data_IF_902436884571
#
_entry.id   IF_902436884571
#
_cell.length_a   1.000
_cell.length_b   1.000
_cell.length_c   1.000
_cell.angle_alpha   90.00
_cell.angle_beta   90.00
_cell.angle_gamma   90.00
#
_symmetry.space_group_name_H-M   'P 1'
#
loop_
_entity.id
_entity.type
_entity.pdbx_description
1 polymer ?
#
# COMPACT_ATOMS: atom_id res chain seq x y z
N UNK A 1 0.39 2.75 -12.77
CA UNK A 1 0.55 3.24 -11.33
C UNK A 1 0.92 3.98 -11.05
N UNK A 2 2.47 4.87 -11.22
CA UNK A 2 3.23 5.83 -11.34
C UNK A 2 2.75 7.09 -12.35
N UNK A 3 1.99 7.15 -13.48
CA UNK A 3 1.21 7.91 -14.01
C UNK A 3 0.09 7.94 -13.66
N UNK A 4 -0.76 7.51 -13.04
CA UNK A 4 -1.89 7.22 -12.40
C UNK A 4 -2.01 7.90 -10.55
N UNK A 5 -0.81 8.17 -10.19
CA UNK A 5 -0.38 8.54 -8.89
C UNK A 5 0.22 9.80 -9.22
N UNK A 6 0.52 10.00 -10.28
CA UNK A 6 1.12 11.47 -10.65
C UNK A 6 0.59 12.68 -10.89
N UNK A 7 -0.78 11.78 -11.87
CA UNK A 7 -1.78 12.44 -12.59
C UNK A 7 -2.82 12.92 -11.54
N UNK A 8 -2.58 12.03 -10.17
CA UNK A 8 -3.84 12.10 -9.02
C UNK A 8 -2.89 13.25 -8.52
N UNK A 9 -1.31 13.26 -7.83
CA UNK A 9 -0.68 14.31 -7.27
C UNK A 9 -0.90 16.01 -8.05
N UNK A 10 -0.94 15.58 -9.33
CA UNK A 10 -1.07 16.81 -10.01
C UNK A 10 -2.76 17.28 -10.06
N UNK A 11 -3.53 16.63 -9.91
CA UNK A 11 -5.21 16.82 -9.77
C UNK A 11 -5.35 17.11 -8.57
N UNK A 12 -4.35 16.70 -7.35
CA UNK A 12 -4.70 16.81 -5.86
C UNK A 12 -3.92 17.00 -4.91
N UNK A 13 -3.10 16.88 -4.97
CA UNK A 13 -1.96 17.25 -3.92
C UNK A 13 -0.98 17.82 -4.43
N UNK A 14 -0.91 19.39 -5.19
CA UNK A 14 0.41 19.92 -5.34
C UNK A 14 -0.49 21.53 -4.76
N UNK A 15 0.67 22.38 -3.67
CA UNK A 15 0.22 23.65 -3.58
C UNK A 15 0.22 24.09 -4.82
N UNK A 16 0.84 24.19 -5.79
CA UNK A 16 1.17 25.08 -7.07
C UNK A 16 -0.19 24.15 -8.29
N UNK A 17 -0.47 23.19 -7.75
CA UNK A 17 -2.22 22.81 -9.24
C UNK A 17 -2.46 24.34 -9.17
N UNK A 18 -3.24 24.36 -10.26
CA UNK A 18 -4.05 25.44 -10.54
C UNK A 18 -5.14 25.35 -9.49
N UNK A 19 -5.10 26.15 -8.62
CA UNK A 19 -6.26 27.03 -7.91
C UNK A 19 -7.05 28.51 -9.14
N UNK A 20 -6.58 27.72 -9.97
CA UNK A 20 -7.31 28.67 -11.21
C UNK A 20 -8.59 27.83 -11.34
N UNK A 21 -9.48 27.51 -10.89
CA UNK A 21 -10.39 26.69 -11.57
C UNK A 21 -10.75 26.33 -11.29
N UNK A 22 -11.17 25.66 -9.54
CA UNK A 22 -12.18 25.21 -8.99
C UNK A 22 -13.51 26.11 -9.34
N UNK A 23 -14.18 26.03 -10.72
CA UNK A 23 -15.58 26.20 -10.99
C UNK A 23 -16.36 25.49 -9.48
N UNK A 24 -17.26 25.97 -8.99
CA UNK A 24 -18.30 24.70 -8.27
C UNK A 24 -18.34 23.62 -8.82
N UNK A 25 -17.59 23.00 -8.62
CA UNK A 25 -17.00 21.22 -9.74
C UNK A 25 -18.71 20.41 -9.31
N UNK A 26 -19.11 20.72 -10.63
CA UNK A 26 -20.44 19.59 -10.25
C UNK A 26 -20.13 18.51 -9.39
N UNK A 27 -20.50 18.22 -8.17
CA UNK A 27 -21.06 16.92 -7.26
C UNK A 27 -22.38 16.85 -8.49
N UNK A 28 -21.88 15.72 -9.50
CA UNK A 28 -23.09 15.16 -10.24
C UNK A 28 -24.07 14.68 -8.69
N UNK A 29 -24.85 15.61 -8.54
CA UNK A 29 -25.96 15.30 -7.08
C UNK A 29 -26.78 14.12 -7.55
N UNK A 30 -26.37 13.26 -8.90
CA UNK A 30 -27.09 12.12 -9.27
C UNK A 30 -25.94 11.22 -8.21
N UNK A 31 -27.26 10.36 -7.33
CA UNK A 31 -26.83 9.46 -6.77
C UNK A 31 -26.32 8.31 -8.03
N UNK A 32 -25.66 7.52 -7.87
CA UNK A 32 -24.96 6.46 -8.43
C UNK A 32 -26.34 5.11 -8.45
N UNK A 33 -27.29 5.69 -9.38
CA UNK A 33 -28.26 4.07 -9.53
C UNK A 33 -27.41 3.24 -10.73
N UNK A 34 -27.64 1.81 -9.72
CA UNK A 34 -27.36 0.63 -10.91
C UNK A 34 -28.65 0.08 -10.79
N UNK A 35 -29.49 -0.83 -12.22
CA UNK A 35 -30.72 -1.17 -12.36
C UNK A 35 -31.60 -0.47 -11.44
N UNK A 36 -31.64 0.78 -11.16
CA UNK A 36 -32.74 1.75 -9.92
C UNK A 36 -32.53 1.24 -9.15
N UNK A 37 -31.16 0.94 -8.79
CA UNK A 37 -31.00 0.83 -7.04
C UNK A 37 -30.15 1.57 -6.89
N UNK A 38 -30.66 2.27 -6.05
CA UNK A 38 -29.49 3.34 -5.30
C UNK A 38 -28.29 2.82 -4.63
N UNK A 39 -27.02 3.27 -4.79
CA UNK A 39 -25.57 2.80 -4.59
C UNK A 39 -25.36 3.59 -2.99
N UNK A 40 -25.60 3.25 -1.80
CA UNK A 40 -25.13 4.10 -1.00
C UNK A 40 -23.86 3.76 -0.53
N UNK A 41 -23.01 2.67 -0.58
CA UNK A 41 -21.40 2.26 -0.29
C UNK A 41 -20.79 1.41 -1.48
N UNK A 42 -19.97 1.79 -2.04
CA UNK A 42 -18.87 1.28 -3.32
C UNK A 42 -17.59 0.65 -2.14
N UNK A 43 -17.73 -0.98 -2.42
CA UNK A 43 -16.53 -1.11 -1.39
C UNK A 43 -15.73 -1.89 -2.50
N UNK A 44 -14.19 -1.45 -2.25
CA UNK A 44 -13.46 -1.89 -3.50
C UNK A 44 -12.49 -3.14 -3.24
N UNK A 45 -12.56 -4.15 -4.30
CA UNK A 45 -12.12 -5.31 -4.18
C UNK A 45 -11.28 -5.48 -5.38
N UNK A 46 -10.65 -4.64 -6.13
CA UNK A 46 -10.30 -4.43 -7.22
C UNK A 46 -9.70 -3.01 -7.42
N UNK A 47 -8.92 -2.41 -8.40
CA UNK A 47 -8.61 -1.39 -8.32
C UNK A 47 -7.41 -0.92 -7.77
N UNK A 48 -6.40 -1.72 -7.29
CA UNK A 48 -5.37 -1.44 -6.51
C UNK A 48 -4.19 -1.56 -7.18
N UNK A 49 -4.43 -2.06 -8.55
CA UNK A 49 -3.03 -2.82 -9.55
C UNK A 49 -3.65 -1.83 -11.02
N UNK A 50 -2.22 -1.13 -12.13
CA UNK A 50 -2.67 -0.68 -12.93
C UNK A 50 -3.46 -1.55 -13.77
N UNK A 51 -2.99 -3.36 -13.79
CA UNK A 51 -3.95 -4.26 -15.05
C UNK A 51 -5.35 -4.01 -14.82
N UNK A 52 -5.92 -3.51 -13.69
CA UNK A 52 -7.46 -3.71 -13.09
C UNK A 52 -7.99 -2.48 -14.51
N UNK A 53 -7.23 -1.60 -14.75
CA UNK A 53 -7.75 -0.57 -15.72
C UNK A 53 -7.89 -0.81 -17.13
N UNK A 54 -8.44 -0.64 -17.55
CA UNK A 54 -8.94 -0.22 -19.05
C UNK A 54 -9.09 1.36 -19.33
N UNK A 55 -8.79 1.77 -20.09
CA UNK A 55 -9.34 2.89 -20.51
C UNK A 55 -10.85 3.40 -20.17
N UNK A 56 -11.78 2.49 -20.51
CA UNK A 56 -13.24 2.50 -20.05
C UNK A 56 -13.41 2.37 -18.61
N UNK A 57 -12.73 1.65 -18.11
CA UNK A 57 -12.47 1.44 -16.35
C UNK A 57 -11.74 2.54 -16.06
N UNK A 58 -10.71 3.47 -16.35
CA UNK A 58 -10.22 4.68 -15.89
C UNK A 58 -11.98 5.80 -15.54
N UNK A 59 -12.96 5.84 -16.03
CA UNK A 59 -13.83 6.47 -16.29
C UNK A 59 -14.88 6.03 -15.03
N UNK A 60 -14.73 4.88 -14.61
CA UNK A 60 -15.41 4.43 -13.76
C UNK A 60 -15.15 5.07 -12.42
N UNK A 61 -13.97 4.86 -11.78
CA UNK A 61 -13.13 5.21 -10.75
C UNK A 61 -13.91 6.80 -10.05
N UNK A 62 -13.53 8.04 -11.26
CA UNK A 62 -14.19 9.41 -11.01
C UNK A 62 -15.53 9.22 -10.89
N UNK A 63 -16.19 8.97 -11.90
CA UNK A 63 -17.48 8.43 -11.27
C UNK A 63 -17.92 8.03 -10.21
N UNK A 64 -17.70 6.96 -9.64
CA UNK A 64 -17.57 6.56 -8.05
C UNK A 64 -17.32 7.29 -6.76
N UNK A 65 -16.06 7.88 -7.35
CA UNK A 65 -15.21 8.98 -6.10
C UNK A 65 -16.23 10.09 -5.84
N UNK A 66 -16.82 10.59 -7.20
CA UNK A 66 -18.07 11.80 -7.39
C UNK A 66 -19.10 11.65 -6.90
N UNK A 67 -19.46 10.16 -7.13
CA UNK A 67 -20.98 10.06 -6.12
C UNK A 67 -21.39 9.99 -4.61
N UNK A 68 -22.40 10.61 -4.35
CA UNK A 68 -22.70 10.30 -2.75
C UNK A 68 -22.31 9.17 -2.40
N UNK A 69 -22.25 7.92 -3.04
CA UNK A 69 -21.85 6.63 -2.22
C UNK A 69 -20.41 6.80 -1.55
N UNK A 70 -20.45 5.89 -0.32
CA UNK A 70 -19.63 5.67 0.62
C UNK A 70 -18.54 4.81 -0.17
N UNK A 71 -17.20 5.41 -0.23
CA UNK A 71 -16.14 4.79 -0.48
C UNK A 71 -15.35 4.18 0.42
N UNK A 72 -14.96 2.70 0.41
CA UNK A 72 -14.36 2.14 0.94
C UNK A 72 -12.80 0.98 0.47
N UNK A 73 -11.82 2.00 -0.13
CA UNK A 73 -11.69 3.41 0.34
C UNK A 73 -11.84 4.07 -0.34
N UNK A 74 -12.01 5.31 -0.26
CA UNK A 74 -11.96 6.98 -1.25
C UNK A 74 -10.81 6.72 -1.72
N UNK A 75 -10.54 7.27 -2.55
CA UNK A 75 -9.25 7.86 -3.55
C UNK A 75 -7.87 8.24 -2.17
N UNK A 76 -8.31 9.31 -1.35
CA UNK A 76 -7.62 9.79 -0.75
C UNK A 76 -6.64 8.67 0.46
N UNK A 77 -7.81 7.79 0.90
CA UNK A 77 -7.21 6.78 1.89
C UNK A 77 -6.80 5.92 1.11
N UNK A 78 -6.91 5.49 -0.48
CA UNK A 78 -6.17 4.62 -1.16
C UNK A 78 -4.65 5.52 -1.33
N UNK A 79 -4.45 6.49 -1.53
CA UNK A 79 -2.88 7.55 -1.56
C UNK A 79 -2.43 7.80 -0.46
N UNK A 80 -3.01 7.27 0.74
CA UNK A 80 -2.24 6.88 2.17
C UNK A 80 -1.83 5.93 2.04
N UNK A 81 -2.25 4.61 1.61
CA UNK A 81 -1.53 3.64 1.74
C UNK A 81 -0.40 3.57 0.81
N UNK A 82 0.28 4.32 0.23
CA UNK A 82 1.43 3.75 -0.48
C UNK A 82 2.55 4.45 0.09
N UNK A 83 3.41 3.42 -0.42
CA UNK A 83 4.73 3.20 0.12
C UNK A 83 5.81 4.65 0.06
N UNK A 84 5.20 5.30 -0.65
CA UNK A 84 6.01 7.00 -0.54
C UNK A 84 5.46 7.62 0.45
N UNK A 85 4.11 7.51 1.04
CA UNK A 85 3.46 7.83 2.04
C UNK A 85 3.73 7.66 3.42
N UNK A 86 3.88 6.13 3.51
CA UNK A 86 4.88 5.20 4.74
C UNK A 86 6.24 6.07 4.63
N UNK A 87 6.84 6.05 4.02
CA UNK A 87 8.22 6.80 4.04
C UNK A 87 8.68 8.27 4.44
N UNK A 88 7.60 8.91 3.67
CA UNK A 88 7.25 10.72 4.28
C UNK A 88 6.93 10.75 5.86
N UNK A 89 5.80 9.61 6.50
CA UNK A 89 5.59 9.20 7.76
C UNK A 89 6.66 9.21 8.36
N UNK A 90 7.79 8.41 8.14
CA UNK A 90 9.31 8.01 9.37
C UNK A 90 9.59 8.95 9.24
N UNK A 91 9.58 10.61 8.18
CA UNK A 91 10.61 11.47 8.67
C UNK A 91 10.60 12.30 9.53
N UNK A 92 11.34 12.35 10.84
CA UNK A 92 11.30 13.39 11.47
C UNK A 92 10.47 14.34 11.66
N UNK A 93 9.45 14.71 12.66
CA UNK A 93 8.61 15.77 12.66
C UNK A 93 7.63 15.30 11.74
N UNK A 94 7.40 14.84 10.69
CA UNK A 94 6.19 14.88 10.05
C UNK A 94 5.21 14.02 10.33
N UNK A 95 4.93 12.84 11.37
CA UNK A 95 3.85 11.78 11.79
C UNK A 95 3.62 13.44 12.97
N UNK A 96 4.10 13.44 13.27
CA UNK A 96 3.51 15.21 14.83
C UNK A 96 2.75 15.54 14.10
N UNK A 97 2.88 16.34 12.46
CA UNK A 97 1.96 17.22 12.34
C UNK A 97 0.04 16.56 12.26
N UNK A 98 0.43 15.45 12.22
CA UNK A 98 -1.08 14.52 12.02
C UNK A 98 -1.58 14.14 13.17
N UNK A 99 -0.38 13.81 14.19
CA UNK A 99 -0.80 13.21 15.64
C UNK A 99 -0.23 14.36 16.64
N UNK A 100 -0.68 15.21 17.41
CA UNK A 100 -0.20 16.05 18.06
C UNK A 100 -0.49 15.98 19.78
N UNK A 101 0.81 14.95 19.97
CA UNK A 101 0.87 14.07 21.18
C UNK A 101 1.79 12.76 21.90
N UNK A 102 1.63 12.08 20.94
CA UNK A 102 2.06 10.81 20.61
C UNK A 102 2.77 10.63 18.94
N UNK A 103 3.61 10.25 18.51
CA UNK A 103 4.89 9.32 19.49
C UNK A 103 6.20 9.91 18.52
N UNK A 104 7.26 9.54 19.25
CA UNK A 104 8.53 9.40 19.46
C UNK A 104 8.86 8.64 18.11
N UNK A 105 9.49 9.66 16.78
CA UNK A 105 9.93 8.84 15.62
C UNK A 105 11.50 9.20 15.27
N UNK A 106 12.11 7.85 15.64
CA UNK A 106 13.57 7.63 15.79
C UNK A 106 14.20 8.40 14.12
N UNK A 107 15.54 8.97 14.00
CA UNK A 107 16.36 9.98 13.61
C UNK A 107 16.88 9.29 12.23
N UNK A 108 15.84 9.30 10.96
CA UNK A 108 16.69 8.18 9.87
C UNK A 108 16.33 8.10 8.78
N UNK A 109 16.04 9.16 7.48
CA UNK A 109 14.92 9.49 6.70
C UNK A 109 16.11 9.68 5.27
N UNK A 110 16.99 9.58 5.36
CA UNK A 110 17.77 10.84 4.20
C UNK A 110 19.15 9.93 3.59
N UNK A 111 19.48 9.48 3.95
CA UNK A 111 20.21 8.39 3.39
C UNK A 111 20.38 7.47 2.76
N UNK A 112 18.54 6.69 2.85
CA UNK A 112 18.96 5.04 2.66
C UNK A 112 19.23 4.94 1.07
N UNK A 113 19.05 5.64 0.30
CA UNK A 113 19.67 5.12 -1.38
C UNK A 113 21.33 4.74 -1.33
N UNK A 114 21.97 5.69 -0.49
CA UNK A 114 23.57 5.05 -0.73
C UNK A 114 23.65 4.17 0.16
N UNK A 115 22.70 3.60 0.83
CA UNK A 115 22.95 2.58 2.18
C UNK A 115 22.79 1.42 1.81
N UNK A 116 21.56 1.11 0.28
CA UNK A 116 20.96 0.15 0.15
C UNK A 116 22.23 -0.02 -0.66
N UNK A 117 22.45 0.76 -2.17
CA UNK A 117 23.44 0.64 -2.63
C UNK A 117 24.55 0.01 -2.32
N UNK A 118 25.17 0.07 -0.74
CA UNK A 118 26.51 -0.16 -0.39
C UNK A 118 26.19 -1.67 0.54
N UNK A 119 24.85 -1.94 0.80
CA UNK A 119 24.75 -2.86 1.68
C UNK A 119 23.24 -3.76 1.43
N UNK A 120 23.27 -3.98 -0.11
CA UNK A 120 21.95 -4.70 -0.64
C UNK A 120 21.01 -5.21 -0.44
N UNK A 121 21.59 -6.26 0.78
CA UNK A 121 20.92 -7.89 1.64
C UNK A 121 20.59 -6.94 2.09
N UNK A 122 20.40 -6.03 2.76
CA UNK A 122 20.26 -5.64 4.01
C UNK A 122 18.90 -4.45 3.67
N UNK A 123 18.51 -4.48 2.83
CA UNK A 123 17.09 -3.68 2.06
C UNK A 123 16.73 -4.29 1.22
N UNK A 124 15.08 -3.93 1.01
CA UNK A 124 14.03 -4.30 0.07
C UNK A 124 13.49 -3.22 -0.57
N UNK A 125 14.01 -2.60 -1.88
CA UNK A 125 13.18 -1.65 -2.93
C UNK A 125 12.02 -2.15 -2.86
N UNK A 126 11.23 -1.33 -3.09
CA UNK A 126 9.32 -1.34 -3.17
C UNK A 126 9.17 -0.28 -3.95
N UNK A 127 8.70 -0.92 -4.71
CA UNK A 127 7.53 0.20 -5.64
C UNK A 127 6.44 0.44 -5.75
N UNK A 128 5.82 1.86 -6.13
CA UNK A 128 4.53 2.38 -5.54
C UNK A 128 3.31 1.09 -6.20
N UNK A 129 3.55 -0.35 -5.67
CA UNK A 129 2.35 -1.01 -5.89
C UNK A 129 1.93 -1.82 -4.75
N UNK A 130 1.08 -2.43 -4.98
CA UNK A 130 0.28 -3.40 -3.64
C UNK A 130 0.50 -4.60 -4.25
N UNK A 131 -0.11 -5.33 -3.06
CA UNK A 131 -0.66 -6.98 -3.72
C UNK A 131 0.67 -7.89 -3.61
N UNK A 132 2.00 -7.79 -2.94
CA UNK A 132 2.62 -9.18 -3.61
C UNK A 132 3.56 -8.92 -4.48
N UNK A 133 4.53 -9.94 -4.63
CA UNK A 133 5.45 -10.32 -5.94
C UNK A 133 6.15 -9.20 -6.87
N UNK A 134 5.67 -7.95 -6.29
CA UNK A 134 6.81 -6.54 -6.45
C UNK A 134 8.18 -6.28 -5.78
N UNK A 135 8.12 -6.80 -4.64
CA UNK A 135 9.71 -6.24 -4.36
C UNK A 135 10.62 -6.74 -4.95
N UNK A 136 11.78 -6.07 -5.22
CA UNK A 136 13.41 -6.03 -5.38
C UNK A 136 14.21 -6.31 -4.22
N UNK A 137 14.86 -7.50 -4.32
CA UNK A 137 15.56 -8.12 -3.31
C UNK A 137 17.31 -8.04 -3.72
N UNK A 138 18.57 -8.21 -3.29
CA UNK A 138 19.61 -8.54 -3.00
C UNK A 138 20.18 -7.74 -4.45
N UNK A 139 21.00 -8.64 -5.41
CA UNK A 139 21.56 -7.73 -6.45
C UNK A 139 21.00 -7.14 -7.02
N UNK A 140 19.81 -7.52 -7.20
CA UNK A 140 18.83 -6.70 -8.52
C UNK A 140 18.64 -4.78 -7.72
N UNK A 141 18.64 -4.97 -6.66
CA UNK A 141 18.54 -3.42 -6.08
C UNK A 141 19.83 -2.69 -6.66
N UNK A 142 20.93 -3.18 -6.87
CA UNK A 142 21.67 -1.93 -7.55
C UNK A 142 21.61 -1.92 -8.92
N UNK A 143 21.47 -2.92 -9.81
CA UNK A 143 20.96 -2.77 -10.93
C UNK A 143 19.99 -1.75 -11.49
N UNK A 144 18.56 -2.15 -10.47
CA UNK A 144 17.93 -1.14 -10.53
C UNK A 144 18.26 0.40 -10.20
N UNK A 145 18.79 0.76 -9.12
CA UNK A 145 19.67 2.03 -8.54
C UNK A 145 20.48 2.86 -9.30
N UNK A 146 21.07 2.08 -9.94
CA UNK A 146 22.10 2.10 -10.84
C UNK A 146 21.73 2.92 -12.44
N UNK A 147 20.24 2.11 -12.55
CA UNK A 147 19.90 2.54 -13.83
C UNK A 147 19.11 3.78 -13.78
N UNK A 148 18.39 3.82 -12.55
CA UNK A 148 17.64 4.87 -12.39
C UNK A 148 18.58 6.35 -11.80
N UNK A 149 19.65 6.15 -11.44
CA UNK A 149 20.32 7.13 -10.80
C UNK A 149 20.43 8.85 -10.66
N UNK A 150 20.51 8.87 -11.98
CA UNK A 150 19.85 10.10 -12.60
C UNK A 150 18.90 10.61 -13.18
N UNK A 151 17.68 9.68 -13.19
CA UNK A 151 16.20 9.86 -13.59
C UNK A 151 15.61 10.22 -11.98
N UNK A 152 14.53 10.86 -12.73
CA UNK A 152 13.31 11.34 -11.62
C UNK A 152 12.67 9.85 -11.50
N UNK A 153 13.06 8.87 -12.02
CA UNK A 153 12.04 7.28 -11.77
C UNK A 153 12.47 6.98 -10.99
N UNK A 154 13.39 7.65 -10.47
CA UNK A 154 14.09 6.51 -8.78
C UNK A 154 12.73 7.02 -7.85
N UNK A 155 12.38 8.10 -7.62
CA UNK A 155 11.17 8.09 -7.11
C UNK A 155 10.26 7.24 -6.98
N UNK A 156 10.30 6.53 -8.22
CA UNK A 156 9.22 5.16 -8.23
C UNK A 156 8.90 4.25 -7.17
N UNK A 157 10.36 4.23 -6.60
CA UNK A 157 10.62 3.17 -5.89
C UNK A 157 11.18 3.73 -4.53
N UNK A 158 10.89 2.93 -2.98
CA UNK A 158 11.35 3.25 -1.86
C UNK A 158 12.49 2.15 -1.30
N UNK A 159 13.78 2.71 -0.78
CA UNK A 159 14.09 1.42 -0.05
C UNK A 159 14.22 1.04 1.40
N UNK A 160 13.61 0.45 2.05
CA UNK A 160 13.52 0.20 3.32
C UNK A 160 14.18 -1.00 3.83
N UNK A 161 14.61 -0.81 5.09
CA UNK A 161 15.52 -2.36 6.00
C UNK A 161 14.48 -3.53 6.23
N UNK A 162 15.22 -4.17 5.31
CA UNK A 162 14.95 -5.89 5.55
C UNK A 162 14.70 -6.21 6.99
N UNK A 163 13.55 -6.00 7.39
CA UNK A 163 13.03 -7.09 8.43
C UNK A 163 13.74 -8.25 8.52
N UNK A 164 14.14 -9.34 9.47
CA UNK A 164 14.77 -10.24 9.93
C UNK A 164 13.84 -10.96 10.70
N UNK A 165 12.82 -11.44 10.69
CA UNK A 165 12.28 -12.08 11.75
C UNK A 165 13.08 -13.39 12.29
N UNK A 166 12.53 -14.20 13.53
CA UNK A 166 13.50 -15.41 13.79
C UNK A 166 12.41 -16.44 13.46
N UNK A 167 13.11 -17.45 12.42
CA UNK A 167 12.51 -18.41 11.53
C UNK A 167 11.73 -19.43 12.86
N UNK A 168 10.81 -20.01 11.76
CA UNK A 168 9.94 -21.14 12.53
C UNK A 168 9.97 -22.39 11.81
N UNK A 169 10.28 -23.13 12.84
CA UNK A 169 10.16 -24.43 11.52
C UNK A 169 8.19 -24.97 11.59
N UNK A 170 7.69 -25.20 9.88
CA UNK A 170 6.29 -25.47 10.25
C UNK A 170 6.11 -26.86 8.63
N UNK A 171 5.02 -27.00 8.77
CA UNK A 171 4.77 -27.75 7.50
C UNK A 171 3.52 -26.67 6.83
N UNK A 172 3.80 -26.53 5.14
CA UNK A 172 3.53 -25.78 4.44
C UNK A 172 2.29 -26.93 3.45
N UNK A 173 1.18 -26.77 3.74
CA UNK A 173 -0.10 -27.67 3.02
C UNK A 173 -0.39 -26.91 1.75
N UNK A 174 0.36 -27.50 0.18
CA UNK A 174 -0.18 -26.50 -0.51
C UNK A 174 -1.29 -27.81 -1.44
N UNK A 175 -2.10 -27.77 -2.57
CA UNK A 175 -2.80 -28.40 -3.45
C UNK A 175 -1.89 -29.14 -4.41
N UNK A 176 -1.65 -30.31 -3.91
CA UNK A 176 -0.59 -31.58 -5.21
C UNK A 176 0.77 -31.02 -4.69
N UNK A 177 1.19 -30.46 -3.87
CA UNK A 177 2.62 -30.55 -3.54
C UNK A 177 3.15 -31.35 -1.99
N UNK A 178 3.90 -32.01 -2.20
CA UNK A 178 4.11 -32.91 -0.93
C UNK A 178 4.51 -32.17 0.21
N UNK A 179 4.20 -32.58 1.59
CA UNK A 179 4.13 -32.33 2.51
C UNK A 179 5.84 -32.00 3.06
N UNK A 180 6.38 -30.86 2.89
CA UNK A 180 7.52 -30.74 3.52
C UNK A 180 7.74 -29.84 4.48
N UNK A 181 8.74 -30.79 5.18
CA UNK A 181 9.06 -30.03 6.62
C UNK A 181 10.20 -28.15 6.11
N UNK A 182 9.35 -27.15 6.24
CA UNK A 182 10.21 -26.34 5.71
C UNK A 182 10.46 -24.69 7.33
N UNK A 183 11.36 -24.61 6.88
CA UNK A 183 12.07 -23.00 7.58
C UNK A 183 11.02 -22.35 7.22
N UNK A 184 10.39 -21.38 8.16
CA UNK A 184 9.11 -20.37 7.57
C UNK A 184 9.37 -19.02 8.14
N UNK A 185 8.95 -18.30 7.90
CA UNK A 185 8.67 -16.89 7.92
C UNK A 185 7.38 -16.01 8.13
N UNK A 186 6.94 -15.67 9.08
CA UNK A 186 5.62 -15.53 9.24
C UNK A 186 5.08 -13.56 9.65
N UNK A 187 4.33 -13.39 8.93
CA UNK A 187 3.77 -11.60 8.58
C UNK A 187 2.63 -11.42 8.98
N UNK A 188 2.40 -11.08 10.28
CA UNK A 188 0.87 -10.68 11.51
C UNK A 188 0.42 -9.38 10.90
N UNK A 189 -0.58 -9.40 9.94
CA UNK A 189 -1.57 -8.33 9.64
C UNK A 189 -2.56 -8.62 10.60
N UNK A 190 -3.02 -6.55 11.03
CA UNK A 190 -3.95 -6.00 11.94
C UNK A 190 -5.30 -5.70 11.02
N UNK A 191 -6.44 -5.92 10.95
CA UNK A 191 -7.15 -5.42 10.67
C UNK A 191 -7.63 -4.36 11.35
N UNK A 192 -8.09 -3.08 10.56
CA UNK A 192 -9.03 -1.80 11.35
C UNK A 192 -9.88 -1.37 10.49
N UNK A 193 -10.94 -1.31 11.17
CA UNK A 193 -12.22 -0.90 10.62
C UNK A 193 -12.61 0.86 11.59
N UNK A 194 -12.70 1.53 10.45
CA UNK A 194 -12.80 2.86 10.87
C UNK A 194 -14.17 3.59 9.85
N UNK A 195 -15.05 3.84 10.85
CA UNK A 195 -15.78 4.79 10.12
C UNK A 195 -16.26 6.55 10.84
N UNK A 196 -16.53 7.07 10.14
CA UNK A 196 -16.71 8.93 10.34
C UNK A 196 -17.46 9.60 9.20
N UNK A 197 -17.92 10.68 10.00
CA UNK A 197 -19.08 11.23 9.60
C UNK A 197 -18.45 12.77 9.75
N UNK A 198 -18.43 13.51 8.75
CA UNK A 198 -16.90 14.83 8.77
C UNK A 198 -15.86 14.46 9.53
N UNK A 199 -15.88 14.93 10.70
CA UNK A 199 -14.71 15.01 11.71
C UNK A 199 -15.34 14.03 12.29
N UNK A 200 -16.26 13.77 12.73
CA UNK A 200 -16.63 12.83 13.92
C UNK A 200 -16.46 11.13 13.97
N UNK A 201 -15.33 10.82 14.97
CA UNK A 201 -14.92 9.25 14.31
C UNK A 201 -16.06 8.41 14.98
N UNK A 202 -17.25 7.82 14.32
CA UNK A 202 -18.48 6.99 14.68
C UNK A 202 -17.66 5.43 14.69
N UNK A 203 -16.73 4.68 14.01
CA UNK A 203 -15.95 3.38 14.95
C UNK A 203 -14.40 3.51 14.52
N UNK A 204 -13.49 3.39 14.98
CA UNK A 204 -12.66 2.83 15.19
C UNK A 204 -12.25 1.81 16.47
N UNK A 205 -11.80 0.42 15.70
CA UNK A 205 -11.67 -0.80 16.66
C UNK A 205 -10.61 -1.40 15.07
N UNK A 206 -10.27 -2.53 16.09
CA UNK A 206 -9.33 -3.73 15.78
C UNK A 206 -10.77 -4.69 15.10
N UNK A 207 -10.09 -4.69 14.11
CA UNK A 207 -11.26 -5.94 13.43
C UNK A 207 -10.71 -7.23 13.62
N UNK A 208 -9.79 -7.65 14.11
CA UNK A 208 -8.91 -9.16 13.81
C UNK A 208 -7.68 -9.36 13.30
N UNK A 209 -7.17 -10.32 12.64
CA UNK A 209 -5.90 -10.41 12.44
C UNK A 209 -5.75 -11.46 11.39
N UNK A 210 -4.98 -11.49 11.23
CA UNK A 210 -4.38 -12.86 9.35
C UNK A 210 -3.25 -12.69 9.67
N UNK A 211 -2.28 -14.03 10.16
CA UNK A 211 -1.15 -14.33 10.30
C UNK A 211 -1.05 -14.83 9.06
N UNK A 212 0.21 -14.58 8.14
CA UNK A 212 0.66 -15.38 6.92
C UNK A 212 2.12 -16.01 6.89
N UNK A 213 2.40 -17.26 6.52
CA UNK A 213 3.57 -17.75 6.55
C UNK A 213 3.95 -18.08 5.26
N UNK A 214 5.33 -17.82 5.31
CA UNK A 214 6.07 -18.71 4.01
C UNK A 214 7.31 -19.47 3.90
N UNK A 215 7.48 -19.67 3.54
CA UNK A 215 9.52 -20.72 3.35
C UNK A 215 10.03 -19.66 3.65
N UNK A 216 10.94 -19.21 4.09
CA UNK A 216 11.81 -18.11 4.11
C UNK A 216 13.11 -18.50 2.56
N UNK A 217 12.65 -19.94 2.07
CA UNK A 217 13.15 -19.60 0.44
C UNK A 217 12.69 -18.55 -0.33
N UNK A 218 11.50 -18.37 -0.30
CA UNK A 218 11.16 -16.82 -1.17
C UNK A 218 11.29 -15.44 -0.23
N UNK A 219 11.66 -14.57 -1.28
CA UNK A 219 11.73 -12.86 -0.71
C UNK A 219 10.62 -12.34 -0.91
N UNK A 220 9.19 -12.62 -1.82
CA UNK A 220 8.19 -12.12 -1.53
C UNK A 220 7.17 -12.75 -0.88
N UNK A 221 5.73 -12.71 -0.87
CA UNK A 221 5.02 -13.28 -0.20
C UNK A 221 3.50 -13.35 -1.13
N UNK A 222 2.43 -13.33 -0.04
CA UNK A 222 1.18 -13.50 -0.50
C UNK A 222 0.53 -14.58 -0.99
N UNK A 223 -0.90 -14.63 -0.55
CA UNK A 223 -1.40 -16.26 -0.35
C UNK A 223 -1.99 -15.80 -1.76
N UNK A 224 -2.41 -15.15 -2.21
CA UNK A 224 -3.63 -15.04 -3.62
C UNK A 224 -2.24 -15.33 -5.46
N UNK A 225 -0.87 -14.55 -4.67
CA UNK A 225 0.30 -14.99 -5.35
C UNK A 225 0.84 -16.68 -5.41
N UNK A 226 0.08 -17.27 -4.40
CA UNK A 226 0.71 -18.87 -4.10
C UNK A 226 2.10 -18.93 -3.51
N UNK A 227 2.54 -17.60 -2.47
CA UNK A 227 3.85 -18.06 -1.88
C UNK A 227 3.82 -18.16 -0.81
N UNK A 228 2.85 -17.44 -0.07
CA UNK A 228 2.43 -17.72 1.41
C UNK A 228 1.28 -18.49 1.79
N UNK A 229 1.03 -19.23 2.94
CA UNK A 229 0.09 -19.57 3.26
C UNK A 229 -1.08 -18.95 4.02
N UNK A 230 -2.10 -19.07 4.78
CA UNK A 230 -2.95 -18.82 5.64
C UNK A 230 -2.40 -19.91 6.68
N UNK A 231 -2.04 -18.75 7.91
CA UNK A 231 -1.98 -19.21 9.67
C UNK A 231 -2.50 -18.66 10.76
N UNK A 232 -2.49 -19.16 11.65
CA UNK A 232 -2.84 -18.50 13.15
C UNK A 232 -1.48 -18.08 14.11
N UNK A 233 -1.21 -17.30 15.10
CA UNK A 233 -0.83 -17.02 15.77
C UNK A 233 -1.26 -17.80 17.04
N UNK A 234 0.44 -18.49 17.42
CA UNK A 234 0.60 -18.88 18.81
C UNK A 234 1.01 -17.82 20.24
N UNK A 235 0.36 -17.74 20.88
CA UNK A 235 0.89 -16.99 21.52
C UNK A 235 1.72 -18.18 23.12
N UNK A 236 2.66 -17.32 22.90
CA UNK A 236 3.89 -17.82 23.93
C UNK A 236 4.59 -17.04 24.86
#
# INVERSE_FOLDING_TARGET
>A
MAKGLAKAWDLYGSERGPKKHLRPLYVENELWKRDGWEVTIVYFHNGYMSQNYTEKKWEARPMMERSLAVKCPDISTHLAGTKKVQQELARPGVLERFFPGEPDVGPEGDKTMVMALAKPDQFVLKPQRESGGNNISGAEICQVLEAVKQSTERMACIPMDEVQPSPVHNYLLRQRMPLKLSTCLSELGLFGAHVRQGQDMVLNECAGHLLRTKSDEHSDGGVAAGVAVLDNPLLV
#
